data_IF_455187935514
#
_entry.id   IF_455187935514
#
_cell.length_a   1.000
_cell.length_b   1.000
_cell.length_c   1.000
_cell.angle_alpha   90.00
_cell.angle_beta   90.00
_cell.angle_gamma   90.00
#
_symmetry.space_group_name_H-M   'P 1'
#
loop_
_entity.id
_entity.type
_entity.pdbx_description
1 polymer ?
#
# COMPACT_ATOMS: atom_id res chain seq x y z
N UNK A 1 28.67 12.42 13.57
CA UNK A 1 28.19 10.98 12.84
C UNK A 1 29.55 9.99 13.72
N UNK A 2 29.14 9.29 14.85
CA UNK A 2 29.80 8.43 15.60
C UNK A 2 30.49 7.76 14.72
N UNK A 3 31.45 7.11 14.43
CA UNK A 3 32.06 5.97 14.16
C UNK A 3 31.85 4.64 14.76
N UNK A 4 31.37 4.64 15.39
CA UNK A 4 31.27 2.73 16.29
C UNK A 4 30.24 2.43 15.49
N UNK A 5 29.28 2.17 14.41
CA UNK A 5 28.59 1.47 13.65
C UNK A 5 29.51 0.77 12.43
N UNK A 6 30.53 0.68 12.53
CA UNK A 6 31.21 -0.01 11.53
C UNK A 6 32.16 -1.17 12.21
N UNK A 7 32.02 -1.56 13.14
CA UNK A 7 32.98 -2.71 13.69
C UNK A 7 32.12 -4.38 13.13
N UNK A 8 32.77 -5.22 12.38
CA UNK A 8 32.31 -6.18 11.87
C UNK A 8 32.11 -7.08 12.78
N UNK A 9 32.85 -7.65 14.06
CA UNK A 9 33.10 -8.39 15.09
C UNK A 9 31.53 -7.88 16.60
N UNK A 10 31.35 -6.77 16.33
CA UNK A 10 30.00 -6.76 17.16
C UNK A 10 28.80 -7.04 16.58
N UNK A 11 28.95 -6.75 14.43
CA UNK A 11 27.70 -7.24 14.18
C UNK A 11 27.53 -9.36 14.47
N UNK A 12 28.66 -9.57 14.32
CA UNK A 12 28.55 -10.80 14.30
C UNK A 12 28.43 -11.21 15.90
N UNK A 13 28.87 -10.68 17.01
CA UNK A 13 28.13 -10.74 18.37
C UNK A 13 27.09 -10.81 19.01
N UNK A 14 26.04 -9.37 17.51
CA UNK A 14 24.91 -9.08 17.92
C UNK A 14 23.98 -10.40 16.67
N UNK A 15 24.68 -11.13 15.97
CA UNK A 15 23.63 -11.97 15.32
C UNK A 15 23.72 -13.24 16.12
N UNK A 16 25.08 -13.89 16.87
CA UNK A 16 25.07 -14.85 17.86
C UNK A 16 24.14 -14.41 18.70
N UNK A 17 23.96 -13.51 19.52
CA UNK A 17 23.06 -13.31 20.20
C UNK A 17 21.69 -13.59 20.10
N UNK A 18 21.16 -12.83 18.99
CA UNK A 18 20.03 -13.15 18.55
C UNK A 18 19.53 -14.76 18.12
N UNK A 19 20.71 -15.81 17.64
CA UNK A 19 20.24 -16.97 17.74
C UNK A 19 20.10 -17.55 18.67
N UNK A 20 20.40 -16.95 19.74
CA UNK A 20 21.13 -17.90 21.13
C UNK A 20 19.56 -17.36 21.79
N UNK A 21 19.28 -16.46 21.62
CA UNK A 21 18.14 -15.76 22.41
C UNK A 21 16.36 -16.68 21.35
N UNK A 22 17.13 -16.62 20.30
CA UNK A 22 15.80 -17.31 19.60
C UNK A 22 15.93 -19.08 20.16
N UNK A 23 16.62 -19.58 20.35
CA UNK A 23 17.05 -21.25 20.45
C UNK A 23 16.44 -21.44 22.04
N UNK A 24 16.77 -20.45 22.78
CA UNK A 24 16.33 -20.48 24.01
C UNK A 24 15.08 -20.26 24.12
N UNK A 25 14.15 -19.81 23.84
CA UNK A 25 12.38 -19.18 23.85
C UNK A 25 12.01 -20.76 23.05
N UNK A 26 12.77 -21.50 22.12
CA UNK A 26 12.38 -22.66 21.38
C UNK A 26 12.54 -23.30 22.37
N UNK A 27 13.40 -23.73 22.89
CA UNK A 27 13.71 -24.74 24.25
C UNK A 27 12.95 -24.80 25.33
N UNK A 28 12.69 -23.23 25.63
CA UNK A 28 11.60 -22.91 27.15
C UNK A 28 10.28 -23.45 25.75
N UNK A 29 9.24 -23.17 24.75
CA UNK A 29 8.29 -23.18 24.69
C UNK A 29 8.46 -25.09 24.26
N UNK A 30 8.66 -25.56 24.41
CA UNK A 30 9.26 -27.09 23.70
C UNK A 30 9.16 -27.59 24.90
N UNK A 31 9.36 -27.25 26.43
CA UNK A 31 9.80 -27.29 27.76
C UNK A 31 8.54 -27.23 28.51
N UNK A 32 7.51 -26.21 28.01
CA UNK A 32 6.41 -25.96 28.33
C UNK A 32 4.97 -27.22 27.92
N UNK A 33 5.47 -27.51 26.63
CA UNK A 33 4.71 -28.46 26.17
C UNK A 33 4.21 -29.83 26.68
N UNK A 34 5.04 -30.47 27.55
CA UNK A 34 4.49 -31.48 28.00
C UNK A 34 3.60 -31.31 29.19
N UNK A 35 2.22 -31.45 28.77
CA UNK A 35 0.81 -31.58 29.72
C UNK A 35 0.91 -32.86 30.35
N UNK A 36 1.41 -33.29 31.16
CA UNK A 36 0.48 -34.34 31.79
C UNK A 36 0.71 -34.14 33.60
N UNK A 37 -0.20 -32.83 34.21
CA UNK A 37 -0.81 -32.41 35.05
C UNK A 37 -2.26 -31.78 35.11
N UNK A 38 -3.05 -32.23 35.96
CA UNK A 38 -4.77 -31.60 35.82
C UNK A 38 -4.35 -30.47 37.18
N UNK A 39 -3.71 -29.87 37.09
CA UNK A 39 -3.69 -28.71 38.29
C UNK A 39 -3.96 -27.43 37.59
N UNK A 40 -5.45 -26.86 37.87
CA UNK A 40 -6.21 -25.65 37.38
C UNK A 40 -5.07 -24.64 37.28
N UNK A 41 -4.56 -24.67 38.28
CA UNK A 41 -3.79 -23.59 38.47
C UNK A 41 -2.33 -23.34 37.75
N UNK A 42 -2.03 -24.35 37.80
CA UNK A 42 -0.73 -24.87 36.80
C UNK A 42 -0.82 -24.90 34.99
N UNK A 43 -2.16 -25.24 34.68
CA UNK A 43 -2.58 -25.05 33.12
C UNK A 43 -2.82 -23.58 33.10
N UNK A 44 -3.10 -22.55 34.22
CA UNK A 44 -3.41 -21.68 33.66
C UNK A 44 -2.46 -19.87 33.44
N UNK A 45 -1.37 -21.05 34.77
CA UNK A 45 -0.12 -19.90 34.54
C UNK A 45 1.29 -20.35 33.26
N UNK A 46 0.64 -22.13 32.86
CA UNK A 46 1.59 -22.17 31.95
C UNK A 46 0.68 -21.60 30.70
N UNK A 47 -0.15 -21.36 30.60
CA UNK A 47 -1.26 -20.62 29.32
C UNK A 47 -0.63 -19.42 29.05
N UNK A 48 -1.11 -18.43 30.54
CA UNK A 48 -0.80 -17.11 30.35
C UNK A 48 1.51 -16.83 29.87
N UNK A 49 2.17 -18.10 30.40
CA UNK A 49 3.58 -18.05 30.07
C UNK A 49 3.06 -18.18 28.08
N UNK A 50 2.51 -19.39 27.62
CA UNK A 50 2.89 -19.31 26.48
C UNK A 50 2.36 -18.09 25.65
N UNK A 51 1.22 -17.31 25.83
CA UNK A 51 0.48 -16.78 25.53
C UNK A 51 1.61 -15.30 25.61
N UNK A 52 2.22 -14.88 27.01
CA UNK A 52 3.04 -13.82 26.66
C UNK A 52 4.67 -14.18 25.72
N UNK A 53 5.12 -15.58 26.20
CA UNK A 53 6.21 -15.57 24.88
C UNK A 53 5.38 -15.75 23.90
N UNK A 54 4.58 -16.14 23.41
CA UNK A 54 3.79 -16.13 22.09
C UNK A 54 3.89 -14.33 21.26
N UNK A 55 3.33 -13.60 22.01
CA UNK A 55 2.79 -12.06 21.95
C UNK A 55 4.02 -11.65 21.47
N UNK A 56 5.22 -12.27 22.81
CA UNK A 56 6.76 -11.65 22.62
C UNK A 56 7.33 -11.98 21.30
N UNK A 57 7.74 -13.50 20.48
CA UNK A 57 7.67 -13.43 19.69
C UNK A 57 6.99 -12.77 18.14
N UNK A 58 5.57 -12.71 18.43
CA UNK A 58 5.05 -11.39 17.43
C UNK A 58 5.76 -10.39 17.45
N UNK A 59 5.49 -10.02 18.74
CA UNK A 59 6.04 -8.14 18.43
C UNK A 59 7.69 -8.09 18.25
N UNK A 60 8.53 -8.57 19.11
CA UNK A 60 9.58 -8.44 18.56
C UNK A 60 10.10 -9.05 17.20
N UNK A 61 10.43 -10.22 16.55
CA UNK A 61 10.42 -10.60 15.64
C UNK A 61 10.58 -9.69 14.65
N UNK A 62 8.88 -9.30 14.17
CA UNK A 62 8.68 -8.79 12.92
C UNK A 62 9.60 -7.53 12.71
N UNK A 63 10.11 -6.82 14.11
CA UNK A 63 10.70 -5.48 13.91
C UNK A 63 12.31 -6.05 13.99
N UNK A 64 12.52 -6.67 14.18
CA UNK A 64 14.55 -7.24 14.45
C UNK A 64 14.57 -8.07 12.80
N UNK A 65 13.28 -8.78 12.38
CA UNK A 65 13.50 -9.68 11.30
C UNK A 65 13.87 -8.23 9.70
N UNK A 66 12.84 -7.61 10.01
CA UNK A 66 12.61 -6.27 9.31
C UNK A 66 13.91 -5.53 9.29
N UNK A 67 14.10 -4.98 10.28
CA UNK A 67 15.93 -4.44 10.66
C UNK A 67 17.24 -4.89 10.78
N UNK A 68 17.09 -6.65 10.32
CA UNK A 68 17.87 -7.46 10.32
C UNK A 68 17.59 -7.30 8.37
N UNK A 69 17.01 -7.39 8.01
CA UNK A 69 16.80 -7.50 6.48
C UNK A 69 17.59 -6.10 5.94
N UNK A 70 16.81 -5.07 6.50
CA UNK A 70 17.39 -3.47 6.25
C UNK A 70 19.01 -3.49 6.79
N UNK A 71 19.46 -3.62 7.23
CA UNK A 71 20.84 -3.99 7.91
C UNK A 71 21.62 -4.90 6.57
N UNK A 72 21.40 -5.84 6.42
CA UNK A 72 21.66 -7.09 5.32
C UNK A 72 21.39 -6.06 3.84
N UNK A 73 20.38 -5.43 3.28
CA UNK A 73 20.15 -4.69 2.29
C UNK A 73 21.42 -3.41 2.54
N UNK A 74 21.59 -3.06 3.90
CA UNK A 74 22.29 -2.02 3.60
C UNK A 74 24.21 -2.62 3.80
N UNK A 75 24.24 -3.72 4.58
CA UNK A 75 25.72 -4.75 4.12
C UNK A 75 25.57 -4.77 2.96
N UNK A 76 24.81 -5.25 1.83
CA UNK A 76 24.89 -5.57 0.54
C UNK A 76 25.48 -4.67 -0.14
N UNK A 77 25.09 -3.07 0.04
CA UNK A 77 25.36 -1.94 -0.31
C UNK A 77 26.64 -1.64 -0.55
N UNK A 78 27.05 -1.99 1.38
CA UNK A 78 28.12 -1.37 1.52
C UNK A 78 29.39 -2.01 0.97
N UNK A 79 29.15 -3.03 0.56
CA UNK A 79 29.54 -4.48 0.20
C UNK A 79 29.97 -3.77 -1.41
N UNK A 80 28.75 -4.02 -2.13
CA UNK A 80 29.05 -3.23 -3.25
C UNK A 80 29.76 -2.17 -3.42
N UNK A 81 29.39 -1.02 -2.72
CA UNK A 81 30.36 -0.06 -3.32
C UNK A 81 31.55 0.11 -2.51
N UNK A 82 32.22 -0.90 -2.24
CA UNK A 82 33.30 -1.50 -1.52
C UNK A 82 33.87 -2.27 -2.89
N UNK A 83 33.21 -2.89 -3.38
CA UNK A 83 33.71 -3.93 -4.93
C UNK A 83 33.98 -3.08 -6.04
N UNK A 84 32.57 -2.21 -5.76
CA UNK A 84 32.50 -0.92 -7.42
C UNK A 84 33.75 0.16 -7.33
N UNK A 85 33.86 0.08 -5.84
CA UNK A 85 35.64 1.57 -5.72
C UNK A 85 36.68 0.31 -5.72
N UNK A 86 37.13 -0.55 -5.06
CA UNK A 86 38.08 -1.68 -5.07
C UNK A 86 38.40 -2.03 -5.96
N UNK A 87 37.89 -3.09 -6.85
CA UNK A 87 38.17 -3.36 -7.55
C UNK A 87 37.72 -3.37 -9.06
N UNK A 88 38.01 -2.01 -9.76
CA UNK A 88 37.47 -1.83 -11.52
C UNK A 88 38.74 -2.54 -12.02
N UNK A 89 38.77 -3.79 -11.79
CA UNK A 89 40.13 -4.59 -13.24
C UNK A 89 39.96 -6.14 -12.90
N UNK A 90 39.21 -6.34 -14.45
CA UNK A 90 38.88 -7.98 -14.46
C UNK A 90 37.68 -8.63 -13.65
N UNK A 91 37.23 -9.04 -14.30
CA UNK A 91 36.38 -10.38 -14.54
C UNK A 91 34.40 -9.79 -14.50
N UNK A 92 34.48 -10.70 -15.92
CA UNK A 92 33.06 -10.41 -16.45
C UNK A 92 31.23 -10.48 -15.15
N UNK A 93 30.27 -9.65 -16.16
CA UNK A 93 29.11 -10.38 -15.30
C UNK A 93 28.78 -11.10 -14.57
N UNK A 94 28.68 -10.61 -13.40
CA UNK A 94 27.92 -12.03 -12.24
C UNK A 94 26.20 -12.17 -12.54
N UNK A 95 26.25 -13.25 -11.89
CA UNK A 95 24.72 -14.37 -12.50
C UNK A 95 23.70 -13.24 -10.95
N UNK A 96 24.54 -12.04 -10.31
CA UNK A 96 23.88 -11.64 -9.16
C UNK A 96 23.27 -10.61 -9.71
N UNK A 97 24.13 -9.66 -10.25
CA UNK A 97 23.63 -8.71 -11.05
C UNK A 97 22.55 -8.83 -12.28
N UNK A 98 22.32 -9.44 -12.75
CA UNK A 98 21.22 -10.32 -13.19
C UNK A 98 20.14 -10.88 -12.66
N UNK A 99 20.16 -12.16 -11.63
CA UNK A 99 19.54 -11.82 -10.67
C UNK A 99 18.42 -10.90 -10.24
N UNK A 100 19.27 -9.69 -9.93
CA UNK A 100 18.52 -8.57 -9.04
C UNK A 100 17.91 -7.66 -10.09
N UNK A 101 18.58 -7.35 -11.56
CA UNK A 101 17.73 -6.80 -12.52
C UNK A 101 16.49 -7.81 -12.68
N UNK A 102 16.66 -9.02 -13.10
CA UNK A 102 15.55 -10.00 -12.90
C UNK A 102 14.27 -9.91 -12.03
N UNK A 103 14.54 -10.11 -10.82
CA UNK A 103 13.85 -9.89 -9.76
C UNK A 103 13.15 -8.04 -9.98
N UNK A 104 13.71 -6.89 -10.26
CA UNK A 104 13.45 -5.59 -10.75
C UNK A 104 12.69 -5.88 -11.58
N UNK A 105 12.73 -7.05 -12.79
CA UNK A 105 11.99 -6.84 -14.21
C UNK A 105 10.88 -7.76 -13.63
N UNK A 106 10.57 -8.56 -12.95
CA UNK A 106 9.82 -9.55 -12.38
C UNK A 106 8.90 -9.03 -11.29
N UNK A 107 9.25 -7.93 -11.29
CA UNK A 107 8.51 -6.36 -10.56
C UNK A 107 8.00 -6.17 -11.43
N UNK A 108 8.85 -5.43 -12.12
CA UNK A 108 8.32 -4.49 -13.51
C UNK A 108 7.29 -5.15 -13.72
N UNK A 109 7.02 -6.12 -14.76
CA UNK A 109 6.34 -7.24 -15.38
C UNK A 109 4.99 -7.04 -14.52
N UNK A 110 5.00 -7.76 -13.30
CA UNK A 110 4.00 -7.83 -12.63
C UNK A 110 3.62 -6.90 -12.02
N UNK A 111 3.93 -5.18 -11.48
CA UNK A 111 3.28 -4.50 -11.39
C UNK A 111 2.94 -3.87 -12.88
N UNK A 112 3.48 -4.16 -13.95
CA UNK A 112 2.74 -3.92 -15.60
C UNK A 112 1.58 -4.81 -15.54
N UNK A 113 1.68 -5.80 -14.67
CA UNK A 113 0.04 -6.83 -14.90
C UNK A 113 -1.03 -6.45 -13.63
N UNK A 114 -0.71 -5.82 -12.80
CA UNK A 114 -1.21 -5.48 -11.60
C UNK A 114 -1.83 -3.78 -11.85
N UNK A 115 -1.13 -3.37 -12.48
CA UNK A 115 -1.70 -2.12 -13.38
C UNK A 115 -2.09 -1.87 -14.34
N UNK A 116 -2.39 -3.10 -14.92
CA UNK A 116 -2.95 -3.13 -16.41
C UNK A 116 -4.25 -2.12 -16.29
N UNK A 117 -4.69 -1.42 -15.30
CA UNK A 117 -5.76 -0.35 -15.20
C UNK A 117 -5.59 -0.10 -13.73
N UNK A 118 -5.52 1.38 -12.52
CA UNK A 118 -5.81 2.76 -13.49
C UNK A 118 -5.47 3.68 -12.23
N UNK A 119 -5.25 4.82 -12.41
CA UNK A 119 -4.46 5.32 -10.95
C UNK A 119 -5.50 6.46 -10.76
N UNK A 120 -6.46 6.46 -10.18
CA UNK A 120 -7.20 7.08 -9.31
C UNK A 120 -8.28 7.44 -9.26
N UNK A 121 -9.60 7.38 -8.92
CA UNK A 121 -10.37 8.52 -8.59
C UNK A 121 -9.74 9.72 -7.86
N UNK A 122 -10.17 10.80 -8.09
CA UNK A 122 -9.58 12.17 -7.21
C UNK A 122 -10.64 13.38 -7.53
N UNK A 123 -11.11 14.03 -6.46
CA UNK A 123 -11.75 15.27 -6.90
C UNK A 123 -10.73 16.30 -6.92
N UNK A 124 -10.93 17.69 -7.44
CA UNK A 124 -10.08 18.62 -7.44
C UNK A 124 -10.73 20.42 -8.09
N UNK A 125 -10.28 21.05 -7.12
CA UNK A 125 -10.96 22.41 -7.83
C UNK A 125 -10.11 22.71 -9.11
N UNK A 126 -10.70 23.62 -10.01
CA UNK A 126 -10.09 24.24 -11.15
C UNK A 126 -8.75 24.85 -10.70
N UNK A 127 -8.11 25.33 -9.92
CA UNK A 127 -6.70 25.61 -9.28
C UNK A 127 -5.77 24.05 -8.76
N UNK A 128 -6.37 22.81 -9.00
CA UNK A 128 -5.91 21.87 -8.76
C UNK A 128 -5.82 21.18 -7.41
N UNK A 129 -6.80 22.11 -6.51
CA UNK A 129 -7.26 22.02 -4.69
C UNK A 129 -7.78 20.94 -4.48
N UNK A 130 -7.19 19.95 -3.80
CA UNK A 130 -7.85 18.46 -3.00
C UNK A 130 -8.11 18.59 -1.66
N UNK A 131 -7.99 19.89 -1.05
CA UNK A 131 -8.10 19.39 0.49
C UNK A 131 -7.40 20.83 1.13
N UNK A 132 -8.31 21.05 2.48
CA UNK A 132 -7.77 21.99 3.51
C UNK A 132 -7.98 21.01 4.71
N UNK A 133 -6.99 21.46 5.80
CA UNK A 133 -6.48 20.85 7.08
C UNK A 133 -7.08 19.45 7.09
N UNK A 134 -7.00 18.54 6.22
CA UNK A 134 -6.58 17.38 6.30
C UNK A 134 -8.31 17.13 5.86
N UNK A 135 -9.39 17.78 5.04
CA UNK A 135 -10.92 17.44 4.32
C UNK A 135 -10.76 18.02 3.49
N UNK A 136 -12.04 17.56 2.83
CA UNK A 136 -12.48 18.37 1.62
C UNK A 136 -12.86 19.44 2.08
N UNK A 137 -12.31 20.89 0.39
CA UNK A 137 -13.05 21.96 0.65
C UNK A 137 -14.30 22.45 0.72
N UNK A 138 -15.04 21.60 -0.20
CA UNK A 138 -16.62 22.04 -0.81
C UNK A 138 -17.21 21.03 0.49
N UNK A 139 -18.97 21.33 -0.11
CA UNK A 139 -19.68 20.78 1.02
C UNK A 139 -19.69 19.48 0.66
N UNK A 140 -20.45 18.47 1.04
CA UNK A 140 -20.78 17.41 1.40
C UNK A 140 -21.55 16.37 -0.23
N UNK A 141 -20.30 16.53 -1.47
CA UNK A 141 -20.81 15.95 -2.71
C UNK A 141 -21.30 14.87 -2.65
N UNK A 142 -22.69 14.45 -2.53
CA UNK A 142 -23.58 13.30 -2.17
C UNK A 142 -23.09 12.06 -3.20
N UNK A 143 -23.90 13.24 -4.92
CA UNK A 143 -23.84 12.27 -5.88
C UNK A 143 -22.00 12.01 -6.16
N UNK A 144 -21.28 12.99 -5.99
CA UNK A 144 -20.20 12.46 -6.13
C UNK A 144 -18.73 11.13 -5.39
N UNK A 145 -19.59 11.60 -4.19
CA UNK A 145 -18.97 10.15 -2.90
C UNK A 145 -19.89 8.84 -3.48
N UNK A 146 -20.95 8.95 -4.11
CA UNK A 146 -21.86 7.45 -4.47
C UNK A 146 -21.03 7.26 -5.80
N UNK A 147 -20.56 8.13 -6.70
CA UNK A 147 -19.39 8.00 -8.13
C UNK A 147 -18.28 7.25 -7.77
N UNK A 148 -17.14 8.00 -6.82
CA UNK A 148 -16.17 7.66 -6.40
C UNK A 148 -16.84 6.02 -5.72
N UNK A 149 -17.93 5.67 -4.71
CA UNK A 149 -18.06 4.18 -4.44
C UNK A 149 -18.49 3.35 -5.53
N UNK A 150 -18.93 3.48 -6.40
CA UNK A 150 -19.34 3.16 -7.57
C UNK A 150 -18.03 2.50 -8.23
N UNK A 151 -17.50 3.56 -8.83
CA UNK A 151 -16.07 3.00 -9.40
C UNK A 151 -14.79 2.53 -8.48
N UNK A 152 -14.94 2.73 -7.98
CA UNK A 152 -13.82 1.63 -6.72
C UNK A 152 -14.27 0.60 -6.31
N UNK A 153 -15.58 0.31 -6.04
CA UNK A 153 -15.81 -0.83 -5.92
C UNK A 153 -16.18 -1.87 -6.94
N UNK A 154 -16.52 -1.57 -8.00
CA UNK A 154 -17.20 -2.15 -9.35
C UNK A 154 -15.91 -3.33 -9.89
N UNK A 155 -16.13 -4.69 -9.60
CA UNK A 155 -14.91 -5.39 -9.76
C UNK A 155 -15.08 -5.57 -11.41
N UNK A 156 -14.26 -5.90 -12.23
CA UNK A 156 -14.69 -6.60 -13.33
C UNK A 156 -15.42 -8.01 -13.62
N UNK A 157 -16.89 -7.86 -14.25
CA UNK A 157 -17.49 -9.06 -14.20
C UNK A 157 -16.79 -10.09 -15.38
N UNK A 158 -16.14 -11.18 -14.45
CA UNK A 158 -15.54 -12.30 -15.36
C UNK A 158 -17.10 -13.46 -14.82
N UNK A 159 -17.53 -13.91 -15.92
CA UNK A 159 -17.92 -14.96 -15.43
C UNK A 159 -17.95 -15.66 -14.86
N UNK A 160 -17.96 -16.34 -14.07
CA UNK A 160 -17.78 -17.98 -12.81
C UNK A 160 -17.14 -19.42 -13.61
N UNK A 161 -16.37 -18.65 -14.24
CA UNK A 161 -15.26 -20.16 -14.50
C UNK A 161 -14.54 -20.72 -12.85
N UNK A 162 -15.78 -21.84 -12.64
CA UNK A 162 -15.25 -23.10 -11.30
C UNK A 162 -14.40 -22.73 -10.22
N UNK A 163 -14.99 -22.57 -9.48
CA UNK A 163 -14.08 -22.27 -8.07
C UNK A 163 -12.65 -21.31 -7.85
N UNK A 164 -13.08 -20.24 -7.52
CA UNK A 164 -12.52 -19.17 -6.83
C UNK A 164 -13.31 -18.15 -6.69
N UNK A 165 -12.67 -17.02 -5.53
CA UNK A 165 -13.46 -16.22 -5.19
C UNK A 165 -13.09 -14.93 -6.01
N UNK A 166 -14.77 -14.13 -6.11
CA UNK A 166 -14.72 -13.26 -7.14
C UNK A 166 -13.65 -12.39 -6.72
N UNK A 167 -12.95 -11.79 -8.28
CA UNK A 167 -12.03 -10.69 -7.43
C UNK A 167 -12.12 -9.41 -6.92
N UNK A 168 -11.84 -8.84 -5.87
CA UNK A 168 -12.03 -7.59 -5.25
C UNK A 168 -11.04 -6.38 -5.88
N UNK A 169 -11.80 -5.22 -5.84
CA UNK A 169 -10.41 -3.80 -6.38
C UNK A 169 -10.10 -3.60 -5.25
N UNK A 170 -8.65 -3.08 -4.81
CA UNK A 170 -7.88 -2.09 -4.25
C UNK A 170 -7.66 -0.97 -4.36
N UNK A 171 -7.88 -0.17 -3.16
CA UNK A 171 -7.91 1.25 -3.15
C UNK A 171 -6.32 0.98 -2.12
N UNK A 172 -5.36 1.80 -2.08
CA UNK A 172 -4.73 2.40 -2.18
C UNK A 172 -4.60 4.23 -1.14
N UNK A 173 -3.99 4.34 -0.12
CA UNK A 173 -4.37 5.26 0.85
C UNK A 173 -3.33 5.71 1.62
N UNK A 174 -2.76 7.13 1.69
CA UNK A 174 -1.85 7.55 3.22
C UNK A 174 -2.32 7.83 3.95
N UNK A 175 -2.11 7.66 5.28
CA UNK A 175 -2.19 7.30 6.83
C UNK A 175 -3.10 8.91 6.87
N UNK A 176 -2.92 9.64 6.64
CA UNK A 176 -3.98 10.95 6.73
C UNK A 176 -5.17 10.87 5.63
N UNK A 177 -4.81 10.64 4.70
CA UNK A 177 -6.36 9.99 3.95
C UNK A 177 -7.20 9.30 4.87
N UNK A 178 -6.59 7.96 5.26
CA UNK A 178 -7.25 6.80 5.95
C UNK A 178 -7.94 7.71 7.55
N UNK A 179 -7.10 8.55 7.92
CA UNK A 179 -7.49 9.20 9.26
C UNK A 179 -8.76 10.53 9.04
N UNK A 180 -8.92 11.06 8.14
CA UNK A 180 -9.77 11.51 6.96
C UNK A 180 -11.43 11.57 7.16
N UNK A 181 -10.96 10.29 6.66
CA UNK A 181 -12.60 8.94 6.52
C UNK A 181 -13.22 8.93 7.69
N UNK A 182 -14.46 9.25 7.52
CA UNK A 182 -15.08 9.12 8.99
C UNK A 182 -15.20 7.41 9.64
N UNK A 183 -14.97 7.17 10.48
CA UNK A 183 -14.91 6.07 11.52
C UNK A 183 -15.59 4.90 11.17
N UNK A 184 -17.01 5.31 11.00
CA UNK A 184 -18.44 4.70 10.40
C UNK A 184 -17.79 4.21 9.00
N UNK A 185 -17.36 4.65 8.18
CA UNK A 185 -17.04 4.34 6.65
C UNK A 185 -15.73 3.80 6.81
N UNK A 186 -14.43 3.24 7.72
CA UNK A 186 -13.76 2.64 7.84
C UNK A 186 -13.90 1.10 7.58
N UNK A 187 -13.18 0.38 6.73
CA UNK A 187 -12.64 0.52 5.62
C UNK A 187 -13.71 0.82 5.07
N UNK A 188 -13.16 0.89 3.99
CA UNK A 188 -14.16 1.60 2.48
C UNK A 188 -14.45 0.17 2.10
N UNK A 189 -16.05 -0.57 2.35
CA UNK A 189 -16.48 -1.72 2.26
C UNK A 189 -16.38 -1.99 0.79
N UNK A 190 -16.27 -3.14 0.28
CA UNK A 190 -16.14 -3.76 -0.65
C UNK A 190 -15.12 -3.41 -1.64
N UNK A 191 -13.58 -3.38 -0.90
CA UNK A 191 -12.75 -3.43 -1.55
C UNK A 191 -11.11 -3.77 -0.42
N UNK A 192 -10.68 -4.03 -1.19
CA UNK A 192 -8.95 -4.11 -0.25
C UNK A 192 -8.50 -2.58 0.00
N UNK A 193 -8.49 -2.19 1.16
CA UNK A 193 -7.88 -1.41 1.60
C UNK A 193 -6.29 -1.55 2.14
N UNK A 194 -5.43 -0.69 1.03
CA UNK A 194 -4.08 -0.77 1.72
C UNK A 194 -3.66 1.12 1.92
N UNK A 195 -3.57 1.17 3.49
CA UNK A 195 -3.18 2.18 4.18
C UNK A 195 -1.50 2.03 4.79
N UNK A 196 -0.70 3.10 3.37
CA UNK A 196 0.35 3.25 3.49
C UNK A 196 0.84 4.33 5.25
N UNK A 197 1.75 3.80 5.71
CA UNK A 197 2.63 4.78 7.17
C UNK A 197 3.94 4.30 7.25
N UNK A 198 4.47 5.37 6.90
CA UNK A 198 6.42 5.38 7.28
C UNK A 198 6.67 4.88 8.69
N UNK A 199 5.83 4.86 9.45
CA UNK A 199 6.40 4.48 10.93
C UNK A 199 5.29 3.27 11.08
N UNK A 200 7.12 2.52 11.34
CA UNK A 200 7.16 1.13 11.89
C UNK A 200 6.37 0.61 13.30
N UNK A 201 5.34 -0.67 13.17
CA UNK A 201 5.36 -0.79 14.65
C UNK A 201 4.39 -0.30 15.24
N UNK A 202 4.10 1.00 16.16
CA UNK A 202 2.96 1.34 16.55
C UNK A 202 2.00 1.55 15.94
N UNK A 203 2.25 2.60 14.51
CA UNK A 203 0.97 3.32 13.66
C UNK A 203 0.16 2.26 13.16
N UNK A 204 0.86 0.71 13.17
CA UNK A 204 0.65 -0.82 12.31
C UNK A 204 -0.50 -0.99 13.15
N UNK A 205 -0.21 -0.90 13.93
CA UNK A 205 -0.74 -1.80 15.19
C UNK A 205 -2.35 -1.13 15.82
N UNK A 206 -2.02 0.06 15.32
CA UNK A 206 -3.28 1.28 15.79
C UNK A 206 -4.34 1.11 14.81
N UNK A 207 -3.79 1.39 13.44
CA UNK A 207 -4.51 0.99 12.26
C UNK A 207 -5.20 -0.28 12.54
N UNK A 208 -5.17 -1.03 12.64
CA UNK A 208 -5.56 -2.75 12.46
C UNK A 208 -6.26 -2.57 14.26
N UNK A 209 -5.98 -2.48 15.32
CA UNK A 209 -6.41 -2.57 16.68
C UNK A 209 -7.56 -1.65 17.18
N UNK A 210 -8.08 -0.50 15.62
CA UNK A 210 -8.95 0.01 15.82
C UNK A 210 -10.68 -0.67 15.02
N UNK A 211 -10.11 -1.63 14.45
CA UNK A 211 -10.96 -2.19 13.69
C UNK A 211 -10.94 -3.70 14.24
N UNK A 212 -12.45 -3.55 13.63
CA UNK A 212 -12.92 -5.78 14.38
C UNK A 212 -12.31 -6.89 14.06
N UNK A 213 -12.25 -7.75 14.07
CA UNK A 213 -11.42 -9.06 13.04
C UNK A 213 -11.95 -9.21 11.87
N UNK A 214 -13.41 -9.13 11.92
CA UNK A 214 -13.87 -9.02 10.49
C UNK A 214 -13.67 -7.94 9.32
N UNK A 215 -13.21 -6.79 10.03
CA UNK A 215 -12.77 -5.59 9.10
C UNK A 215 -11.35 -5.62 8.93
N UNK A 216 -10.79 -6.52 9.95
CA UNK A 216 -9.29 -6.62 9.46
C UNK A 216 -8.20 -7.23 8.68
N UNK A 217 -9.63 -8.19 7.62
CA UNK A 217 -9.66 -9.15 6.57
C UNK A 217 -9.38 -8.31 5.52
N UNK A 218 -9.44 -6.99 5.36
CA UNK A 218 -10.07 -6.09 4.26
C UNK A 218 -9.29 -4.97 4.19
N UNK A 219 -8.11 -5.10 5.43
CA UNK A 219 -6.82 -3.82 5.63
C UNK A 219 -5.75 -4.23 5.38
N UNK A 220 -4.68 -3.96 4.55
CA UNK A 220 -3.69 -4.47 4.52
C UNK A 220 -2.73 -2.87 4.72
N UNK A 221 -1.64 -2.89 5.72
CA UNK A 221 -0.86 -1.73 5.57
C UNK A 221 0.64 -2.25 5.77
N UNK A 222 0.81 -0.96 4.88
CA UNK A 222 2.98 -1.19 3.69
C UNK A 222 2.99 0.21 4.71
N UNK A 223 4.49 0.19 4.59
CA UNK A 223 5.59 1.34 4.96
C UNK A 223 5.39 2.19 3.54
N UNK A 224 5.37 1.53 2.54
CA UNK A 224 5.22 2.27 0.91
C UNK A 224 4.56 1.72 -0.26
N UNK A 225 4.41 2.76 -1.59
CA UNK A 225 3.17 2.13 -2.35
C UNK A 225 4.03 0.82 -3.45
N UNK A 226 5.30 0.58 -3.06
CA UNK A 226 6.26 -0.50 -3.63
C UNK A 226 5.20 -1.50 -2.46
N UNK A 227 5.93 -1.61 -0.82
CA UNK A 227 5.11 -2.82 -0.56
C UNK A 227 4.09 -2.56 -0.60
N UNK A 228 2.86 -1.76 -0.58
CA UNK A 228 1.66 -2.21 -1.09
C UNK A 228 1.06 -2.89 -1.82
N UNK A 229 1.75 -2.16 -3.37
CA UNK A 229 2.03 -3.48 -4.19
C UNK A 229 1.95 -4.42 -4.73
N UNK A 230 3.31 -5.02 -3.44
CA UNK A 230 3.74 -6.33 -3.48
C UNK A 230 2.83 -7.25 -2.47
N UNK A 231 1.98 -6.36 -1.58
CA UNK A 231 1.26 -7.15 -0.97
C UNK A 231 -0.33 -7.58 -1.45
N UNK A 232 -0.59 -7.17 -2.28
CA UNK A 232 -1.76 -6.82 -3.37
C UNK A 232 -1.11 -8.08 -4.19
N UNK A 233 0.05 -7.92 -4.65
CA UNK A 233 0.66 -9.03 -5.85
C UNK A 233 0.10 -10.37 -4.80
N UNK A 234 0.72 -10.72 -3.90
CA UNK A 234 0.38 -12.02 -2.76
C UNK A 234 -0.72 -12.50 -2.41
N UNK A 235 -1.88 -11.31 -2.37
CA UNK A 235 -3.18 -11.54 -2.17
C UNK A 235 -3.73 -13.15 -3.36
N UNK A 236 -3.17 -12.99 -4.16
CA UNK A 236 -3.77 -14.23 -5.51
C UNK A 236 -3.40 -15.51 -4.73
N UNK A 237 -1.80 -15.80 -3.95
CA UNK A 237 -1.30 -16.57 -3.32
C UNK A 237 -1.57 -16.90 -1.96
N UNK A 238 -2.97 -16.42 -1.36
CA UNK A 238 -3.53 -16.89 0.08
C UNK A 238 -2.11 -16.40 1.00
N UNK A 239 -1.07 -15.72 0.97
CA UNK A 239 -0.22 -14.88 1.54
C UNK A 239 -1.01 -14.29 2.86
N UNK A 240 -2.38 -13.50 2.53
CA UNK A 240 -2.91 -12.45 3.11
C UNK A 240 -4.15 -12.80 2.96
N UNK A 241 -5.45 -12.51 4.51
CA UNK A 241 -6.77 -12.78 3.83
C UNK A 241 -7.44 -11.98 3.48
N UNK A 242 -7.00 -11.37 2.38
CA UNK A 242 -7.63 -10.58 1.21
C UNK A 242 -8.31 -11.39 0.33
N UNK A 243 -9.60 -10.97 -0.47
CA UNK A 243 -9.70 -11.94 -1.88
C UNK A 243 -8.77 -11.47 -2.81
N UNK A 244 -8.48 -12.23 -3.96
CA UNK A 244 -7.58 -11.83 -5.69
C UNK A 244 -8.26 -10.16 -5.73
N UNK A 245 -6.86 -9.76 -6.19
CA UNK A 245 -7.11 -8.66 -6.50
C UNK A 245 -7.75 -8.20 -8.36
N UNK A 246 -8.54 -7.24 -7.70
CA UNK A 246 -9.27 -6.76 -9.45
C UNK A 246 -8.30 -5.18 -10.15
N UNK A 247 -9.08 -4.53 -10.03
CA UNK A 247 -8.73 -3.20 -10.19
C UNK A 247 -7.73 -2.46 -9.01
N UNK A 248 -6.60 -1.60 -9.19
CA UNK A 248 -5.95 -1.06 -7.62
C UNK A 248 -6.00 0.26 -8.41
N UNK A 249 -6.39 1.02 -7.29
CA UNK A 249 -7.03 3.09 -7.28
C UNK A 249 -6.23 3.36 -6.17
N UNK A 250 -5.08 4.57 -6.85
CA UNK A 250 -4.71 4.93 -5.82
C UNK A 250 -5.92 6.47 -5.46
N UNK A 251 -6.21 7.10 -4.05
CA UNK A 251 -6.61 7.82 -4.09
C UNK A 251 -6.14 8.76 -3.13
N UNK A 252 -5.25 8.93 -2.95
CA UNK A 252 -4.56 10.25 -2.02
C UNK A 252 -3.79 9.79 -0.98
N UNK A 253 -3.55 11.10 -0.43
CA UNK A 253 -3.24 12.24 -0.66
C UNK A 253 -2.27 12.71 -1.95
N UNK A 254 -1.74 14.09 -1.32
CA UNK A 254 -0.96 14.19 -2.64
C UNK A 254 0.49 13.91 -2.48
N UNK A 255 1.05 13.31 -0.94
CA UNK A 255 2.55 12.92 -1.42
C UNK A 255 2.63 11.22 -2.04
N UNK A 256 0.75 10.77 -1.99
CA UNK A 256 0.90 9.35 -2.46
C UNK A 256 0.91 9.63 -3.84
N UNK A 257 0.26 10.67 -4.31
CA UNK A 257 -0.07 11.25 -5.82
C UNK A 257 0.97 11.61 -6.68
N UNK A 258 1.71 12.03 -5.56
CA UNK A 258 2.99 12.49 -6.09
C UNK A 258 4.14 11.56 -6.87
N UNK A 259 4.19 10.46 -5.85
CA UNK A 259 5.00 8.91 -6.24
C UNK A 259 4.13 8.50 -7.24
N UNK A 260 2.74 8.39 -7.14
CA UNK A 260 1.95 7.41 -8.27
C UNK A 260 2.32 7.47 -9.54
N UNK A 261 2.07 9.09 -9.62
CA UNK A 261 2.59 9.36 -11.18
C UNK A 261 3.58 8.90 -12.10
N UNK A 262 4.59 8.86 -11.29
CA UNK A 262 6.16 8.79 -11.49
C UNK A 262 5.91 7.38 -11.72
N UNK A 263 5.10 6.38 -11.63
CA UNK A 263 5.31 5.19 -12.30
C UNK A 263 5.07 5.43 -13.37
N UNK A 264 5.58 4.14 -14.62
CA UNK A 264 4.49 3.98 -15.75
C UNK A 264 3.88 3.19 -15.80
N UNK A 265 3.30 2.52 -15.03
CA UNK A 265 2.40 1.88 -15.16
C UNK A 265 1.28 2.76 -14.89
N UNK A 266 1.17 3.78 -14.17
CA UNK A 266 0.02 4.70 -14.09
C UNK A 266 -0.60 5.35 -15.15
N UNK A 267 -1.05 4.76 -15.74
CA UNK A 267 -2.00 4.88 -17.36
C UNK A 267 -3.00 5.56 -17.39
N UNK A 268 -3.94 5.74 -16.33
CA UNK A 268 -5.22 6.21 -16.26
C UNK A 268 -5.69 7.36 -14.82
N UNK A 269 -5.89 8.48 -15.04
CA UNK A 269 -6.87 9.33 -14.08
C UNK A 269 -7.95 9.54 -14.10
N UNK A 270 -9.02 9.30 -13.06
CA UNK A 270 -9.97 9.85 -12.78
C UNK A 270 -10.33 10.88 -12.09
N UNK A 271 -10.92 12.08 -12.80
CA UNK A 271 -10.75 13.24 -12.28
C UNK A 271 -12.22 14.04 -12.00
N UNK A 272 -12.66 14.30 -10.92
CA UNK A 272 -13.91 14.93 -10.53
C UNK A 272 -13.39 16.40 -10.80
N UNK A 273 -13.70 17.35 -11.94
CA UNK A 273 -13.17 18.57 -11.30
C UNK A 273 -14.33 19.79 -11.31
N UNK A 274 -14.29 19.86 -10.39
CA UNK A 274 -14.88 21.26 -9.72
C UNK A 274 -14.75 22.44 -10.03
N UNK A 275 -15.29 23.25 -10.19
CA UNK A 275 -15.39 24.33 -10.78
C UNK A 275 -15.35 25.71 -10.14
N UNK A 276 -16.01 25.71 -8.94
CA UNK A 276 -15.81 26.43 -7.85
C UNK A 276 -14.34 26.84 -7.04
N UNK A 277 -13.69 27.53 -6.84
CA UNK A 277 -12.70 27.92 -5.89
C UNK A 277 -12.89 27.61 -4.73
N UNK A 278 -12.27 26.92 -3.85
CA UNK A 278 -12.20 26.72 -2.30
C UNK A 278 -10.94 27.05 -1.88
N UNK A 279 -11.12 27.49 -0.91
CA UNK A 279 -9.37 28.01 0.23
C UNK A 279 -8.84 26.58 0.39
N UNK A 280 -7.65 26.22 -0.59
CA UNK A 280 -7.09 24.99 0.07
C UNK A 280 -5.54 25.38 0.70
N UNK A 281 -4.94 24.06 1.14
CA UNK A 281 -3.78 23.61 1.66
C UNK A 281 -3.13 22.73 1.16
N UNK A 282 -3.77 21.80 0.07
CA UNK A 282 -3.24 21.14 -0.27
C UNK A 282 -3.63 20.68 -1.74
N UNK A 283 -2.93 20.61 -2.42
CA UNK A 283 -2.81 20.62 -4.06
C UNK A 283 -2.21 19.02 -4.27
N UNK A 284 -3.42 18.72 -5.51
CA UNK A 284 -2.57 17.60 -6.50
C UNK A 284 -1.17 18.08 -7.24
N UNK A 285 -0.57 17.52 -7.15
CA UNK A 285 1.00 18.12 -7.98
C UNK A 285 0.93 18.37 -9.19
N UNK A 286 -0.35 17.83 -10.30
CA UNK A 286 0.66 18.05 -11.88
C UNK A 286 -0.62 18.83 -12.34
N UNK A 287 -0.40 19.73 -13.14
CA UNK A 287 -1.36 20.34 -13.60
C UNK A 287 -1.77 19.04 -15.38
N UNK A 288 -2.32 18.43 -15.13
CA UNK A 288 -2.88 17.27 -15.71
C UNK A 288 -3.58 18.52 -17.33
N UNK A 289 -3.93 19.13 -17.12
CA UNK A 289 -4.89 20.18 -18.06
C UNK A 289 -4.15 21.17 -18.88
N UNK A 290 -3.02 21.85 -17.78
CA UNK A 290 -2.23 22.49 -18.49
C UNK A 290 -0.65 21.79 -19.81
N UNK A 291 0.67 22.86 -19.65
CA UNK A 291 1.47 22.32 -20.07
C UNK A 291 2.12 21.14 -19.67
N UNK A 292 2.24 20.80 -18.56
CA UNK A 292 2.84 19.80 -17.91
C UNK A 292 2.17 18.36 -18.33
N UNK A 293 0.77 18.64 -18.13
CA UNK A 293 -0.07 17.21 -18.50
C UNK A 293 -0.03 16.93 -19.83
N UNK A 294 0.18 17.66 -20.93
CA UNK A 294 0.27 17.48 -21.87
C UNK A 294 2.41 16.61 -22.51
N UNK A 295 3.19 17.55 -21.53
CA UNK A 295 4.42 17.06 -21.89
C UNK A 295 4.86 15.85 -21.44
N UNK A 296 3.80 15.12 -20.12
CA UNK A 296 3.62 13.80 -19.60
C UNK A 296 2.61 12.87 -20.37
N UNK A 297 2.08 13.28 -21.43
CA UNK A 297 1.43 12.85 -22.14
C UNK A 297 -0.16 12.32 -21.85
N UNK A 298 -0.34 13.08 -20.98
CA UNK A 298 -1.87 12.69 -20.75
C UNK A 298 -2.81 13.32 -21.80
N UNK A 299 -3.76 12.90 -22.17
CA UNK A 299 -4.78 12.52 -23.27
C UNK A 299 -6.00 12.58 -22.02
N UNK A 300 -7.13 13.98 -22.42
CA UNK A 300 -8.48 13.78 -22.05
C UNK A 300 -9.54 13.18 -22.95
N UNK A 301 -10.09 11.93 -22.27
CA UNK A 301 -10.38 10.89 -22.82
C UNK A 301 -12.52 11.06 -23.30
N UNK A 302 -12.82 10.56 -24.22
CA UNK A 302 -14.18 11.25 -24.49
C UNK A 302 -15.10 10.28 -23.28
N UNK A 303 -16.79 10.93 -23.06
CA UNK A 303 -17.22 10.23 -22.28
C UNK A 303 -17.87 8.92 -22.22
N UNK A 304 -18.00 8.24 -23.43
CA UNK A 304 -17.63 6.68 -23.88
C UNK A 304 -16.65 5.98 -23.36
N UNK A 305 -15.47 6.70 -23.78
CA UNK A 305 -14.48 6.07 -22.92
C UNK A 305 -14.37 5.62 -21.69
N UNK A 306 -14.49 6.83 -20.96
CA UNK A 306 -14.98 7.25 -19.40
C UNK A 306 -15.94 5.87 -19.08
N UNK A 307 -16.94 6.02 -19.82
CA UNK A 307 -18.02 5.23 -19.22
C UNK A 307 -18.14 3.73 -19.83
N UNK A 308 -17.42 3.39 -21.06
CA UNK A 308 -16.67 2.29 -21.25
C UNK A 308 -16.18 1.43 -20.01
N UNK A 309 -14.95 2.35 -19.46
CA UNK A 309 -14.24 2.53 -18.19
C UNK A 309 -14.66 1.63 -17.32
N UNK A 310 -15.37 2.65 -16.14
CA UNK A 310 -16.25 2.74 -15.33
C UNK A 310 -17.33 1.24 -15.51
N UNK A 311 -17.42 1.00 -16.55
CA UNK A 311 -18.81 -0.18 -16.56
C UNK A 311 -20.34 0.25 -16.18
N UNK A 312 -20.42 2.17 -16.39
CA UNK A 312 -21.85 2.64 -16.39
C UNK A 312 -22.06 3.74 -16.88
N UNK A 313 -22.97 4.27 -17.06
CA UNK A 313 -23.37 5.56 -17.94
C UNK A 313 -22.91 6.12 -16.82
N UNK A 314 -22.03 7.95 -17.19
CA UNK A 314 -21.75 8.85 -16.82
C UNK A 314 -22.94 9.69 -17.21
N UNK A 315 -23.26 10.59 -16.02
CA UNK A 315 -23.73 11.75 -15.98
C UNK A 315 -23.26 12.76 -17.46
N UNK A 316 -23.89 13.53 -18.07
CA UNK A 316 -23.83 14.36 -19.08
C UNK A 316 -23.27 15.37 -19.05
N UNK A 317 -22.20 15.36 -18.97
CA UNK A 317 -21.87 17.34 -18.68
C UNK A 317 -21.56 17.68 -17.67
N UNK A 318 -21.77 18.77 -17.11
CA UNK A 318 -22.04 19.79 -15.47
C UNK A 318 -23.07 18.89 -14.71
N UNK A 319 -22.10 18.23 -13.43
CA UNK A 319 -23.27 17.94 -12.27
C UNK A 319 -23.57 19.39 -11.75
N UNK A 320 -24.76 19.57 -10.73
CA UNK A 320 -24.37 20.86 -9.71
C UNK A 320 -25.06 20.21 -8.74
N UNK A 321 -24.15 20.29 -7.30
CA UNK A 321 -25.07 19.81 -6.23
C UNK A 321 -24.47 20.74 -5.35
N UNK A 322 -26.05 21.00 -4.17
CA UNK A 322 -24.95 22.29 -3.15
C UNK A 322 -24.63 23.63 -3.97
N UNK A 323 -24.80 23.88 -4.58
CA UNK A 323 -24.41 24.95 -5.83
C UNK A 323 -22.59 24.89 -6.36
N UNK A 324 -22.62 23.89 -6.07
CA UNK A 324 -20.95 23.31 -6.49
C UNK A 324 -20.96 22.92 -7.75
N UNK A 325 -20.75 23.29 -9.03
CA UNK A 325 -20.73 22.74 -10.29
C UNK A 325 -19.25 21.70 -10.59
N UNK A 326 -19.67 20.74 -11.13
CA UNK A 326 -18.46 19.92 -11.19
C UNK A 326 -18.67 18.95 -12.59
N UNK A 327 -17.89 18.75 -13.07
CA UNK A 327 -17.59 16.91 -14.23
C UNK A 327 -16.65 16.06 -14.33
N UNK A 328 -17.13 15.13 -14.27
CA UNK A 328 -16.49 13.62 -14.34
C UNK A 328 -15.86 13.22 -15.82
N UNK A 329 -14.43 13.20 -15.40
CA UNK A 329 -12.93 13.26 -16.48
C UNK A 329 -12.52 12.35 -16.39
N UNK A 330 -12.54 12.01 -17.55
CA UNK A 330 -10.60 10.69 -17.70
C UNK A 330 -9.82 11.18 -18.40
N UNK A 331 -8.64 10.96 -17.84
CA UNK A 331 -7.28 11.15 -18.58
C UNK A 331 -6.54 9.91 -18.83
N UNK A 332 -5.97 9.77 -20.00
CA UNK A 332 -5.14 8.19 -20.27
C UNK A 332 -3.33 8.63 -20.98
N UNK A 333 -2.70 8.04 -20.84
CA UNK A 333 -0.99 8.30 -21.03
C UNK A 333 -0.79 7.27 -21.13
N UNK A 334 -0.13 6.65 -22.80
CA UNK A 334 0.48 5.59 -23.21
C UNK A 334 1.22 5.12 -22.56
#
# INVERSE_FOLDING_TARGET
MEASLRNTPALIARIEKLTNDLIRRFETLVALAPVERTDRNFTAYSAYQMEVETAALHSRTYADEIRSSEDILTLTRQMQEMWLFGQLSTLGESRAQQKTEEDARAVAEVLARLIQGETGVKVATAKNGIGRNGTLPWPALKQEMAYFARVTRRSPSQPPSSSSAQPQNAVIMGRKTWESIPSKFRPLKGRTNVVLTRQAGDQRTSILAELDEAKRTHVLVAGDLQEGLQMLQHADKGTYAVPPVGKVFVIGGNSLYAVALQLPQTKRILLTRVQKEFDCDTFFPVDIEGEEGRVAGWVRKTREDLGAFVGEEVAEGKVEEQGVVYEFLMYERD
#
